data_IF_313470799911
#
_entry.id   IF_313470799911
#
_cell.length_a   1.000
_cell.length_b   1.000
_cell.length_c   1.000
_cell.angle_alpha   90.00
_cell.angle_beta   90.00
_cell.angle_gamma   90.00
#
_symmetry.space_group_name_H-M   'P 1'
#
loop_
_entity.id
_entity.type
_entity.pdbx_description
1 polymer ?
#
# COMPACT_ATOMS: atom_id res chain seq x y z
N UNK A 1 -13.58 6.75 -6.02
CA UNK A 1 -12.50 6.11 -7.66
C UNK A 1 -11.43 6.08 -6.38
N UNK A 2 -10.56 4.86 -6.25
CA UNK A 2 -9.56 5.22 -5.54
C UNK A 2 -8.30 5.33 -6.85
N UNK A 3 -7.38 6.10 -6.65
CA UNK A 3 -6.64 7.21 -7.52
C UNK A 3 -5.03 6.30 -7.26
N UNK A 4 -5.87 4.63 -7.06
CA UNK A 4 -4.09 4.13 -7.06
C UNK A 4 -4.61 2.85 -7.43
N UNK A 5 -3.84 2.15 -8.28
CA UNK A 5 -4.16 0.43 -8.50
C UNK A 5 -3.15 -0.27 -8.54
N UNK A 6 -3.81 -1.53 -7.38
CA UNK A 6 -2.43 -2.34 -6.86
C UNK A 6 -2.64 -3.20 -8.08
N UNK A 7 -1.44 -3.71 -8.47
CA UNK A 7 -1.46 -5.05 -9.32
C UNK A 7 -1.41 -6.29 -8.47
N UNK A 8 -2.11 -7.11 -9.29
CA UNK A 8 -2.36 -8.83 -8.90
C UNK A 8 -0.96 -9.62 -8.94
N UNK A 9 -0.83 -10.77 -8.29
CA UNK A 9 0.82 -11.46 -8.61
C UNK A 9 0.46 -12.04 -10.53
N UNK A 10 2.09 -12.61 -10.33
CA UNK A 10 2.15 -12.85 -11.90
C UNK A 10 2.44 -14.50 -11.93
N UNK A 11 1.86 -15.30 -12.55
CA UNK A 11 2.34 -16.76 -12.95
C UNK A 11 1.81 -17.64 -11.88
N UNK A 12 2.20 -18.23 -11.14
CA UNK A 12 1.69 -19.13 -9.85
C UNK A 12 1.46 -18.31 -8.81
N UNK A 13 1.90 -16.76 -8.77
CA UNK A 13 1.56 -15.63 -7.83
C UNK A 13 -0.04 -15.22 -7.89
N UNK A 14 -0.57 -15.21 -9.47
CA UNK A 14 -2.09 -14.81 -9.50
C UNK A 14 -3.01 -15.02 -8.01
N UNK A 15 -3.68 -13.86 -7.43
CA UNK A 15 -4.32 -14.31 -6.83
C UNK A 15 -3.98 -14.67 -5.27
N UNK A 16 -3.01 -14.48 -5.13
CA UNK A 16 -1.90 -14.47 -4.00
C UNK A 16 -1.81 -13.88 -3.13
N UNK A 17 -0.90 -12.63 -4.11
CA UNK A 17 -0.05 -11.75 -3.40
C UNK A 17 -0.88 -10.32 -4.56
N UNK A 18 -0.81 -9.29 -3.74
CA UNK A 18 -0.49 -7.83 -4.18
C UNK A 18 0.48 -6.96 -4.90
N UNK A 19 1.04 -6.40 -5.35
CA UNK A 19 2.32 -5.64 -5.67
C UNK A 19 2.06 -4.05 -5.63
N UNK A 20 2.92 -3.63 -4.69
CA UNK A 20 2.94 -2.17 -4.74
C UNK A 20 4.13 -2.16 -5.35
N UNK A 21 3.69 -0.74 -6.80
CA UNK A 21 5.19 -0.74 -7.37
C UNK A 21 5.54 0.62 -6.73
N UNK A 22 6.90 0.85 -6.90
CA UNK A 22 7.59 2.36 -6.33
C UNK A 22 8.70 2.69 -7.75
N UNK A 23 8.35 2.66 -8.81
CA UNK A 23 9.22 3.12 -9.98
C UNK A 23 8.79 4.11 -10.64
N UNK A 24 9.60 4.81 -11.16
CA UNK A 24 9.09 5.85 -12.39
C UNK A 24 8.78 6.91 -11.23
N UNK A 25 8.10 7.74 -11.68
CA UNK A 25 7.67 9.21 -10.81
C UNK A 25 6.90 8.87 -9.39
N UNK A 26 7.44 8.71 -8.38
CA UNK A 26 6.91 8.20 -7.25
C UNK A 26 7.20 9.15 -6.22
N UNK A 27 6.50 9.63 -5.33
CA UNK A 27 7.87 9.97 -3.76
C UNK A 27 6.94 9.79 -2.93
N UNK A 28 7.41 10.01 -1.62
CA UNK A 28 6.96 10.18 -0.30
C UNK A 28 5.61 9.38 -0.03
N UNK A 29 4.64 10.50 -0.52
CA UNK A 29 3.37 10.53 -0.29
C UNK A 29 2.76 9.63 -1.66
N UNK A 30 3.32 8.72 -2.26
CA UNK A 30 2.54 8.36 -2.93
C UNK A 30 2.77 6.59 -2.34
N UNK A 31 3.43 6.21 -1.73
CA UNK A 31 4.20 5.36 -0.90
C UNK A 31 3.06 5.28 0.47
N UNK A 32 2.96 6.32 1.08
CA UNK A 32 1.90 6.62 2.37
C UNK A 32 0.37 6.36 1.85
N UNK A 33 0.28 6.96 1.00
CA UNK A 33 -1.14 6.35 -0.03
C UNK A 33 -1.60 5.07 -0.68
N UNK A 34 -0.64 4.84 -0.79
CA UNK A 34 -0.22 2.60 -1.24
C UNK A 34 -0.56 2.31 -0.26
N UNK A 35 0.22 2.87 1.01
CA UNK A 35 -0.56 1.72 2.40
C UNK A 35 -1.68 2.42 2.82
N UNK A 36 -1.98 2.99 3.07
CA UNK A 36 -3.41 3.63 2.68
C UNK A 36 -4.18 2.62 2.36
N UNK A 37 -4.53 2.81 1.31
CA UNK A 37 -4.96 1.82 -0.03
C UNK A 37 -5.24 0.09 0.89
N UNK A 38 -3.97 -0.10 1.14
CA UNK A 38 -3.90 -1.86 1.08
C UNK A 38 -4.94 -2.03 2.15
N UNK A 39 -4.45 -1.10 3.42
CA UNK A 39 -5.30 -1.71 5.06
C UNK A 39 -6.92 -0.81 4.76
N UNK A 40 -7.33 -0.19 3.80
CA UNK A 40 -8.82 0.19 3.42
C UNK A 40 -9.18 -1.70 2.52
N UNK A 41 -8.54 -1.70 1.56
CA UNK A 41 -8.45 -3.22 0.53
C UNK A 41 -8.48 -4.57 2.01
N UNK A 42 -7.41 -4.67 2.69
CA UNK A 42 -7.25 -5.56 3.84
C UNK A 42 -8.49 -5.85 4.77
N UNK A 43 -9.23 -4.16 5.26
CA UNK A 43 -10.43 -4.63 6.03
C UNK A 43 -11.78 -4.82 5.38
N UNK A 44 -11.58 -4.47 4.32
CA UNK A 44 -12.72 -4.34 3.18
C UNK A 44 -13.19 -6.00 3.08
N UNK A 45 -11.52 -7.32 2.98
CA UNK A 45 -12.16 -7.74 2.73
C UNK A 45 -12.11 -9.22 4.26
N UNK A 46 -12.07 -8.54 5.18
CA UNK A 46 -12.10 -9.19 6.53
C UNK A 46 -10.57 -9.16 7.64
N UNK A 47 -9.81 -8.74 6.78
CA UNK A 47 -8.57 -8.60 7.77
C UNK A 47 -8.88 -8.26 8.98
N UNK A 48 -8.56 -8.86 10.04
CA UNK A 48 -8.56 -8.03 11.09
C UNK A 48 -6.97 -7.34 11.86
N UNK A 49 -6.96 -5.68 10.96
CA UNK A 49 -6.04 -4.96 11.38
C UNK A 49 -6.60 -3.89 11.69
N UNK A 50 -5.79 -2.51 11.96
CA UNK A 50 -5.68 -1.95 12.63
C UNK A 50 -5.72 -0.37 11.78
N UNK A 51 -6.15 0.59 10.96
CA UNK A 51 -6.29 1.30 10.36
C UNK A 51 -4.88 2.72 10.91
N UNK A 52 -4.18 2.78 10.31
CA UNK A 52 -3.10 3.98 10.42
C UNK A 52 -2.03 3.12 10.86
N UNK A 53 -2.22 2.12 11.24
CA UNK A 53 -0.90 1.75 11.51
C UNK A 53 0.47 1.23 10.61
N UNK A 54 0.51 1.05 9.53
CA UNK A 54 1.48 0.92 8.47
C UNK A 54 1.18 2.27 8.01
N UNK A 55 0.45 3.43 8.05
CA UNK A 55 0.24 4.44 7.83
C UNK A 55 1.88 5.27 8.82
N UNK A 56 1.27 5.09 9.80
CA UNK A 56 2.06 5.76 10.87
C UNK A 56 4.11 5.52 10.59
N UNK A 57 4.30 4.18 10.70
CA UNK A 57 5.32 3.79 11.02
C UNK A 57 6.11 3.88 9.69
N UNK A 58 5.26 4.21 8.47
CA UNK A 58 5.93 4.34 6.81
C UNK A 58 6.28 6.30 7.52
N UNK A 59 5.15 6.99 7.66
CA UNK A 59 5.36 8.80 7.94
C UNK A 59 6.71 8.41 8.94
N UNK A 60 6.88 7.95 9.96
CA UNK A 60 8.38 7.54 10.63
C UNK A 60 9.95 7.55 9.94
N UNK A 61 9.70 6.58 9.21
CA UNK A 61 10.73 6.46 8.20
C UNK A 61 10.80 7.41 7.29
N UNK A 62 10.21 7.80 6.45
CA UNK A 62 9.92 8.91 5.24
C UNK A 62 10.42 9.92 5.80
N UNK A 63 9.90 10.48 7.05
CA UNK A 63 9.92 11.99 7.69
C UNK A 63 11.70 12.45 6.99
N UNK A 64 12.53 11.18 7.57
CA UNK A 64 13.37 11.16 7.41
C UNK A 64 14.31 11.68 5.57
N UNK A 65 13.65 11.13 4.87
CA UNK A 65 13.67 11.29 3.59
C UNK A 65 13.60 12.58 2.99
N UNK A 66 12.04 13.25 3.57
CA UNK A 66 11.78 14.23 3.10
C UNK A 66 12.37 15.69 3.24
#
# INVERSE_FOLDING_TARGET
ACAMTLADGQDQWKGKVVRIAHLGYVDTFDIIIGIAALEMGLKKFGANIQFGKGVAAAQEILLEAY
#
